data_IF_886348414632
#
_entry.id   IF_886348414632
#
_cell.length_a   1.000
_cell.length_b   1.000
_cell.length_c   1.000
_cell.angle_alpha   90.00
_cell.angle_beta   90.00
_cell.angle_gamma   90.00
#
_symmetry.space_group_name_H-M   'P 1'
#
loop_
_entity.id
_entity.type
_entity.pdbx_description
1 polymer ?
#
# COMPACT_ATOMS: atom_id res chain seq x y z
N UNK A 1 3.29 -4.33 8.68
CA UNK A 1 3.02 -3.21 9.57
C UNK A 1 3.38 -3.30 11.75
N UNK A 2 3.00 -4.42 11.95
CA UNK A 2 3.33 -4.81 13.48
C UNK A 2 4.45 -4.94 13.76
N UNK A 3 5.18 -5.73 12.71
CA UNK A 3 6.53 -5.72 13.10
C UNK A 3 7.41 -4.60 12.39
N UNK A 4 6.94 -3.26 12.45
CA UNK A 4 7.28 -1.91 12.23
C UNK A 4 7.24 -1.30 14.08
N UNK A 5 6.57 -1.86 14.70
CA UNK A 5 5.60 -0.89 15.92
C UNK A 5 4.25 -0.07 15.14
N UNK A 6 3.50 -0.94 14.51
CA UNK A 6 2.82 -0.03 14.07
C UNK A 6 1.53 -0.55 14.33
N UNK A 7 0.33 -0.13 14.78
CA UNK A 7 -1.16 -0.88 14.68
C UNK A 7 -1.88 -0.36 13.66
N UNK A 8 -2.34 -1.09 12.81
CA UNK A 8 -2.91 -0.89 11.67
C UNK A 8 -4.80 -1.32 12.31
N UNK A 9 -5.69 -0.56 11.32
CA UNK A 9 -7.19 -0.54 11.50
C UNK A 9 -7.51 -1.36 9.97
N UNK A 10 -8.39 -2.00 10.39
CA UNK A 10 -9.03 -2.73 8.93
C UNK A 10 -10.52 -1.80 8.89
N UNK A 11 -10.82 -1.23 7.73
CA UNK A 11 -11.61 -0.58 7.59
C UNK A 11 -12.98 -1.43 6.61
N UNK A 12 -13.67 -2.09 6.71
CA UNK A 12 -14.23 -2.60 5.61
C UNK A 12 -14.89 -1.93 4.85
N UNK A 13 -15.36 -1.48 3.91
CA UNK A 13 -15.78 -1.14 2.72
C UNK A 13 -17.26 -1.48 2.19
N UNK A 14 -18.29 -0.82 2.35
CA UNK A 14 -19.58 -1.34 2.47
C UNK A 14 -19.62 -1.21 0.47
N UNK A 15 -19.79 -2.59 -0.40
CA UNK A 15 -20.02 -2.62 -1.36
C UNK A 15 -21.12 -3.87 -1.88
N UNK A 16 -22.26 -2.98 -1.47
CA UNK A 16 -23.98 -3.39 -1.94
C UNK A 16 -24.11 -4.42 -3.10
N UNK A 17 -22.83 -3.97 -4.45
CA UNK A 17 -23.40 -4.36 -5.82
C UNK A 17 -22.17 -5.30 -5.62
N UNK A 18 -21.43 -5.62 -4.85
CA UNK A 18 -20.64 -6.95 -5.11
C UNK A 18 -19.68 -6.78 -6.17
N UNK A 19 -19.09 -5.53 -6.73
CA UNK A 19 -18.59 -5.08 -8.08
C UNK A 19 -16.44 -4.90 -7.42
N UNK A 20 -16.53 -5.09 -6.56
CA UNK A 20 -15.18 -4.77 -5.96
C UNK A 20 -14.45 -6.29 -5.10
N UNK A 21 -13.39 -6.29 -5.56
CA UNK A 21 -13.09 -7.63 -4.77
C UNK A 21 -12.54 -7.18 -3.55
N UNK A 22 -13.55 -7.94 -2.56
CA UNK A 22 -12.94 -7.34 -0.74
C UNK A 22 -12.14 -5.91 -0.73
N UNK A 23 -12.64 -4.69 -0.99
CA UNK A 23 -12.54 -3.27 -0.12
C UNK A 23 -12.71 -3.22 1.04
N UNK A 24 -10.77 -2.98 1.15
CA UNK A 24 -11.24 -2.60 2.55
C UNK A 24 -9.86 -1.03 2.40
N UNK A 25 -10.02 -0.24 3.57
CA UNK A 25 -9.28 0.86 4.10
C UNK A 25 -8.13 -0.06 4.99
N UNK A 26 -6.94 0.36 4.63
CA UNK A 26 -5.91 -0.23 5.73
C UNK A 26 -5.30 1.07 6.50
N UNK A 27 -6.09 1.78 7.51
CA UNK A 27 -5.17 2.70 8.18
C UNK A 27 -4.27 2.29 9.36
N UNK A 28 -3.36 3.32 9.51
CA UNK A 28 -2.42 3.51 10.72
C UNK A 28 -2.06 4.72 11.31
N UNK A 29 -1.88 5.07 12.37
CA UNK A 29 -1.71 6.63 12.99
C UNK A 29 -0.08 6.00 13.66
N UNK A 30 0.66 6.79 13.46
CA UNK A 30 1.92 7.08 14.60
C UNK A 30 2.08 8.46 15.24
N UNK A 31 2.60 8.37 16.40
CA UNK A 31 2.66 9.74 17.05
C UNK A 31 1.44 10.95 17.62
N UNK A 32 1.61 11.67 18.50
CA UNK A 32 0.73 12.34 19.04
C UNK A 32 0.80 13.97 19.00
N UNK A 33 -0.06 14.59 17.97
CA UNK A 33 -0.31 16.37 17.67
C UNK A 33 -1.41 16.66 17.19
N UNK A 34 -1.42 17.74 17.36
CA UNK A 34 -2.55 18.49 16.65
C UNK A 34 -2.37 18.79 15.43
N UNK A 35 -1.02 18.70 14.95
CA UNK A 35 -1.20 18.63 13.34
C UNK A 35 -0.43 17.17 12.92
N UNK A 36 -1.32 17.30 12.08
CA UNK A 36 -1.63 16.03 11.43
C UNK A 36 -0.54 15.75 9.96
N UNK A 37 -0.12 14.71 9.09
CA UNK A 37 -0.10 14.88 7.89
C UNK A 37 -0.70 13.66 7.86
N UNK A 38 -1.18 13.74 6.79
CA UNK A 38 -1.83 12.13 6.27
C UNK A 38 -1.14 12.08 4.88
N UNK A 39 -1.30 10.84 4.54
CA UNK A 39 -0.50 10.05 4.16
C UNK A 39 -1.39 8.97 2.81
N UNK A 40 -1.69 8.87 1.58
CA UNK A 40 -2.82 8.28 1.19
C UNK A 40 -2.21 7.42 -0.07
N UNK A 41 -2.49 6.22 -0.36
CA UNK A 41 -1.90 5.03 -1.56
C UNK A 41 -2.96 4.28 -1.71
N UNK A 42 -3.03 3.28 -3.11
CA UNK A 42 -3.50 1.98 -3.03
C UNK A 42 -2.98 1.02 -3.31
N UNK A 43 -3.44 -0.40 -2.89
CA UNK A 43 -2.56 -1.60 -2.87
C UNK A 43 -2.51 -2.38 -3.57
N UNK A 44 -4.04 -2.05 -4.45
CA UNK A 44 -4.60 -3.10 -5.79
C UNK A 44 -3.95 -2.59 -6.67
N UNK A 45 -3.86 -2.98 -7.82
CA UNK A 45 -2.92 -3.48 -9.05
C UNK A 45 -3.75 -3.12 -10.36
N UNK A 46 -3.51 -2.83 -11.48
CA UNK A 46 -3.74 -2.83 -12.62
C UNK A 46 -3.94 -4.73 -13.18
N UNK A 47 -4.16 -5.04 -13.48
CA UNK A 47 -4.71 -6.48 -14.28
C UNK A 47 -2.91 -6.64 -14.72
N UNK A 48 -2.37 -8.14 -15.07
CA UNK A 48 -1.21 -8.82 -14.86
C UNK A 48 -1.72 -9.06 -16.59
N UNK A 49 -0.61 -8.57 -17.71
CA UNK A 49 -0.03 -9.30 -19.11
C UNK A 49 0.08 -10.74 -18.74
N UNK A 50 1.11 -10.85 -17.86
CA UNK A 50 1.88 -11.98 -17.71
C UNK A 50 2.27 -12.21 -16.40
N UNK A 51 2.25 -13.48 -15.59
CA UNK A 51 2.12 -13.88 -14.02
C UNK A 51 3.48 -13.51 -14.05
N UNK A 52 4.56 -14.09 -14.68
CA UNK A 52 5.68 -13.05 -13.91
C UNK A 52 6.25 -11.68 -13.73
N UNK A 53 4.64 -11.12 -14.26
CA UNK A 53 4.86 -9.81 -13.70
C UNK A 53 4.84 -9.16 -12.08
N UNK A 54 4.24 -10.63 -11.22
CA UNK A 54 3.96 -11.06 -10.07
C UNK A 54 5.26 -11.26 -8.81
N UNK A 55 6.56 -11.92 -9.84
CA UNK A 55 7.74 -12.38 -9.21
C UNK A 55 8.66 -11.57 -9.31
N UNK A 56 8.98 -10.22 -8.13
CA UNK A 56 9.35 -9.27 -8.05
C UNK A 56 10.75 -9.41 -7.50
N UNK A 57 11.77 -8.62 -8.82
CA UNK A 57 13.34 -8.80 -9.08
C UNK A 57 14.16 -7.56 -8.57
N UNK A 58 15.31 -8.12 -8.40
CA UNK A 58 15.89 -6.50 -7.86
C UNK A 58 16.94 -6.85 -9.05
N UNK A 59 17.37 -5.81 -9.99
CA UNK A 59 18.12 -5.48 -10.48
C UNK A 59 18.40 -4.01 -11.16
N UNK A 60 19.90 -3.77 -11.11
CA UNK A 60 20.36 -2.35 -11.05
C UNK A 60 19.83 -1.13 -9.96
N UNK A 61 19.90 -1.76 -9.11
CA UNK A 61 19.54 -1.04 -7.69
C UNK A 61 17.93 -0.62 -7.64
N UNK A 62 16.99 -1.35 -8.29
CA UNK A 62 15.80 -0.61 -9.04
C UNK A 62 15.01 -2.31 -8.31
N UNK A 63 13.38 -2.06 -8.14
CA UNK A 63 12.91 -3.51 -8.01
C UNK A 63 11.52 -3.89 -8.68
N UNK A 64 11.68 -4.53 -9.93
CA UNK A 64 10.82 -4.77 -10.70
C UNK A 64 9.60 -5.56 -10.56
N UNK A 65 8.76 -5.12 -10.43
CA UNK A 65 7.46 -6.28 -10.70
C UNK A 65 6.32 -5.03 -10.91
N UNK A 66 5.05 -6.38 -10.89
CA UNK A 66 3.58 -5.10 -10.96
C UNK A 66 3.60 -4.52 -9.49
N UNK A 67 2.84 -3.12 -9.33
CA UNK A 67 2.83 -2.24 -8.25
C UNK A 67 3.56 -2.02 -7.38
N UNK A 68 4.95 -1.90 -7.88
CA UNK A 68 6.23 -1.85 -7.27
C UNK A 68 5.71 -0.30 -7.56
N UNK A 69 6.09 0.12 -8.71
CA UNK A 69 6.04 1.55 -8.82
C UNK A 69 4.72 2.48 -8.38
N UNK A 70 2.94 2.19 -9.03
CA UNK A 70 2.34 2.37 -8.36
C UNK A 70 1.61 1.26 -7.79
N UNK A 71 1.40 1.78 -6.39
CA UNK A 71 2.23 2.31 -6.04
C UNK A 71 2.73 1.58 -4.45
N UNK A 72 2.94 0.31 -4.55
CA UNK A 72 3.28 -0.38 -3.11
C UNK A 72 4.60 0.10 -2.69
N UNK A 73 5.67 0.70 -3.59
CA UNK A 73 6.95 1.01 -3.01
C UNK A 73 6.47 2.42 -2.23
N UNK A 74 5.65 3.25 -2.50
CA UNK A 74 5.13 4.09 -1.79
C UNK A 74 4.86 4.26 -1.10
N UNK A 75 3.92 2.95 -0.49
CA UNK A 75 3.35 2.71 0.94
C UNK A 75 4.27 2.51 1.70
N UNK A 76 5.24 1.54 1.51
CA UNK A 76 6.18 1.08 2.14
C UNK A 76 6.92 2.31 2.43
N UNK A 77 7.65 3.44 1.78
CA UNK A 77 8.28 4.12 2.02
C UNK A 77 7.44 5.24 2.67
N UNK A 78 6.42 5.29 2.96
CA UNK A 78 5.44 5.83 4.16
C UNK A 78 5.44 5.31 5.61
N UNK A 79 5.83 3.80 5.56
CA UNK A 79 5.49 3.00 6.59
C UNK A 79 6.34 2.96 7.37
N UNK A 80 7.59 3.21 6.36
CA UNK A 80 9.11 3.50 7.16
C UNK A 80 9.51 4.59 7.99
N UNK A 81 8.66 5.63 7.11
CA UNK A 81 8.90 7.06 7.16
C UNK A 81 8.23 6.97 8.89
N UNK A 82 6.88 6.27 8.89
CA UNK A 82 6.25 7.05 9.80
C UNK A 82 7.14 5.85 11.39
N UNK A 83 7.63 4.49 10.99
CA UNK A 83 8.05 3.61 11.98
C UNK A 83 9.67 4.39 12.41
N UNK A 84 10.15 5.25 11.80
CA UNK A 84 11.67 6.08 12.24
C UNK A 84 11.52 7.52 12.47
N UNK A 85 10.35 7.33 13.17
CA UNK A 85 10.02 9.01 13.91
C UNK A 85 10.42 9.21 15.18
N UNK A 86 10.83 7.85 15.39
CA UNK A 86 11.56 7.76 17.36
C UNK A 86 13.07 8.35 16.93
N UNK A 87 13.59 7.63 15.75
CA UNK A 87 15.31 8.13 15.79
C UNK A 87 15.63 9.31 15.54
N UNK A 88 14.87 10.39 15.21
CA UNK A 88 15.30 11.58 14.50
C UNK A 88 14.41 12.45 15.56
N UNK A 89 16.10 12.99 15.73
CA UNK A 89 15.42 13.71 17.14
C UNK A 89 14.50 15.64 16.60
N UNK A 90 14.06 15.79 15.25
CA UNK A 90 13.87 16.50 14.59
C UNK A 90 12.32 16.56 14.52
N UNK A 91 11.92 15.18 14.51
CA UNK A 91 10.34 14.86 14.47
C UNK A 91 9.98 14.65 15.81
N UNK A 92 10.66 14.21 17.21
CA UNK A 92 9.79 13.97 18.11
C UNK A 92 9.79 15.32 18.67
N UNK A 93 10.73 16.86 18.41
CA UNK A 93 10.01 17.65 19.09
C UNK A 93 8.79 18.55 18.22
N UNK A 94 8.65 17.85 16.77
CA UNK A 94 7.13 18.25 16.15
C UNK A 94 6.12 18.06 16.68
N UNK A 95 6.22 16.80 17.61
CA UNK A 95 4.83 16.06 17.80
C UNK A 95 3.93 15.58 16.59
N UNK A 96 4.61 15.39 15.48
CA UNK A 96 3.65 15.78 14.37
C UNK A 96 2.48 13.79 14.28
N UNK A 97 1.91 13.87 14.32
CA UNK A 97 0.72 12.90 13.83
C UNK A 97 1.21 12.32 12.27
N UNK A 98 1.49 10.95 11.99
CA UNK A 98 1.19 10.69 10.45
C UNK A 98 0.04 9.62 10.44
N UNK A 99 -0.89 10.07 9.37
CA UNK A 99 -1.92 8.79 9.39
C UNK A 99 -1.41 8.21 8.11
N UNK A 100 -1.80 7.31 7.79
CA UNK A 100 -1.56 6.57 6.02
C UNK A 100 -2.98 5.69 5.95
N UNK A 101 -3.65 6.08 4.86
CA UNK A 101 -4.46 5.25 4.16
C UNK A 101 -3.92 4.44 3.47
N UNK A 102 -4.50 3.18 3.08
CA UNK A 102 -4.60 2.00 1.88
C UNK A 102 -5.58 1.83 1.49
N UNK A 103 -6.06 1.80 0.13
CA UNK A 103 -7.32 1.64 -0.45
C UNK A 103 -7.07 0.59 -1.62
N UNK A 104 -8.10 -1.03 -1.73
CA UNK A 104 -8.16 -1.52 -2.69
C UNK A 104 -8.90 -0.91 -3.90
N UNK A 105 -8.85 -0.40 -5.10
CA UNK A 105 -9.32 0.13 -6.19
C UNK A 105 -10.12 -1.26 -6.56
N UNK A 106 -11.54 -1.14 -7.33
CA UNK A 106 -12.36 -2.14 -7.95
C UNK A 106 -10.91 -2.50 -9.09
N UNK A 107 -11.48 -4.00 -9.39
CA UNK A 107 -10.76 -4.54 -10.19
C UNK A 107 -10.72 -4.20 -11.33
N UNK A 108 -10.05 -4.01 -12.27
CA UNK A 108 -10.36 -3.68 -13.79
C UNK A 108 -10.37 -5.17 -13.88
N UNK A 109 -11.58 -5.61 -14.42
CA UNK A 109 -12.60 -6.61 -14.57
C UNK A 109 -11.73 -8.22 -14.92
N UNK A 110 -11.78 -9.02 -14.67
CA UNK A 110 -10.73 -10.39 -14.38
C UNK A 110 -10.87 -10.44 -15.69
N UNK A 111 -9.75 -10.55 -16.49
CA UNK A 111 -9.88 -10.58 -17.67
C UNK A 111 -9.51 -12.40 -17.84
N UNK A 112 -10.68 -12.80 -18.83
CA UNK A 112 -11.06 -14.17 -18.72
C UNK A 112 -9.30 -15.06 -18.82
N UNK A 113 -9.41 -16.46 -18.31
CA UNK A 113 -8.05 -16.87 -17.56
C UNK A 113 -7.48 -17.77 -18.95
N UNK A 114 -7.63 -17.03 -20.18
CA UNK A 114 -6.76 -17.23 -22.00
C UNK A 114 -5.47 -16.87 -21.71
N UNK A 115 -4.66 -17.02 -21.48
CA UNK A 115 -3.69 -16.61 -21.94
C UNK A 115 -2.65 -17.95 -21.44
N UNK A 116 -3.36 -19.01 -22.11
CA UNK A 116 -2.67 -20.22 -22.60
C UNK A 116 -1.93 -19.48 -23.98
N UNK A 117 -0.45 -19.28 -23.71
CA UNK A 117 0.34 -19.40 -25.04
C UNK A 117 0.54 -20.81 -25.52
N UNK A 118 0.33 -20.52 -27.08
CA UNK A 118 0.99 -21.90 -27.67
C UNK A 118 2.33 -21.87 -27.29
N UNK A 119 2.68 -23.64 -27.89
CA UNK A 119 3.59 -24.21 -27.46
C UNK A 119 4.71 -23.80 -28.76
#
# INVERSE_FOLDING_TARGET
MHALGLSPDIIDVPDPDGRLDEPCIVRGSAGASARTLYFHGHFDVVPAQDRRQFTAERRDGRIIGRGTADMKGGIVSMLYGAAARGSWACWARAGSCCTWCATRRPAASRAPDTCAAPA
#
